data_IF_417445074564
#
_entry.id   IF_417445074564
#
_cell.length_a   1.000
_cell.length_b   1.000
_cell.length_c   1.000
_cell.angle_alpha   90.00
_cell.angle_beta   90.00
_cell.angle_gamma   90.00
#
_symmetry.space_group_name_H-M   'P 1'
#
loop_
_entity.id
_entity.type
_entity.pdbx_description
1 polymer ?
#
# COMPACT_ATOMS: atom_id res chain seq x y z
N UNK A 1 -13.34 4.10 20.15
CA UNK A 1 -13.49 2.87 19.28
C UNK A 1 -12.97 2.73 18.32
N UNK A 2 -12.22 2.41 17.47
CA UNK A 2 -11.73 2.25 16.16
C UNK A 2 -12.44 0.84 15.46
N UNK A 3 -13.26 0.91 14.76
CA UNK A 3 -13.83 -0.06 14.26
C UNK A 3 -13.06 -0.70 13.32
N UNK A 4 -12.06 -1.99 13.14
CA UNK A 4 -11.20 -2.59 12.45
C UNK A 4 -12.21 -3.08 11.08
N UNK A 5 -11.48 -2.71 10.16
CA UNK A 5 -12.63 -2.70 8.83
C UNK A 5 -11.78 -4.43 8.19
N UNK A 6 -13.10 -5.06 7.68
CA UNK A 6 -12.96 -6.23 7.35
C UNK A 6 -12.24 -6.00 5.47
N UNK A 7 -11.91 -7.03 5.16
CA UNK A 7 -11.13 -7.13 4.06
C UNK A 7 -12.15 -6.33 2.98
N UNK A 8 -13.31 -6.72 2.84
CA UNK A 8 -14.05 -6.10 1.59
C UNK A 8 -14.27 -4.69 1.71
N UNK A 9 -14.02 -3.88 3.16
CA UNK A 9 -13.85 -2.52 3.42
C UNK A 9 -12.49 -1.80 2.78
N UNK A 10 -11.27 -2.66 3.17
CA UNK A 10 -10.38 -2.27 2.91
C UNK A 10 -9.64 -1.98 1.50
N UNK A 11 -10.18 -3.29 0.68
CA UNK A 11 -10.09 -3.50 -0.60
C UNK A 11 -10.00 -2.37 -1.54
N UNK A 12 -11.18 -1.61 -1.12
CA UNK A 12 -11.55 -0.31 -2.44
C UNK A 12 -10.31 0.74 -1.54
N UNK A 13 -9.52 0.84 -0.64
CA UNK A 13 -8.94 1.82 0.39
C UNK A 13 -7.51 1.35 -0.64
N UNK A 14 -6.97 0.12 -0.92
CA UNK A 14 -6.25 -0.38 -1.16
C UNK A 14 -5.81 0.13 -3.26
N UNK A 15 -6.73 -0.13 -3.93
CA UNK A 15 -7.31 0.34 -4.76
C UNK A 15 -7.06 1.75 -4.92
N UNK A 16 -7.40 2.31 -4.23
CA UNK A 16 -7.10 4.09 -4.31
C UNK A 16 -5.85 4.67 -3.72
N UNK A 17 -4.66 3.69 -3.40
CA UNK A 17 -3.49 3.65 -2.91
C UNK A 17 -2.74 3.61 -3.88
N UNK A 18 -2.94 2.11 -4.80
CA UNK A 18 -2.25 2.19 -5.83
C UNK A 18 -2.84 3.66 -7.19
N UNK A 19 -3.92 3.82 -7.14
CA UNK A 19 -4.00 5.11 -8.10
C UNK A 19 -3.34 6.02 -7.74
N UNK A 20 -3.46 6.88 -6.13
CA UNK A 20 -2.69 7.62 -5.49
C UNK A 20 -1.15 7.27 -5.99
N UNK A 21 -0.48 6.32 -5.65
CA UNK A 21 0.97 5.73 -5.56
C UNK A 21 1.04 5.84 -7.43
N UNK A 22 0.64 6.00 -7.85
CA UNK A 22 0.90 6.05 -9.91
C UNK A 22 0.97 7.72 -9.60
N UNK A 23 0.32 8.57 -9.24
CA UNK A 23 0.53 9.92 -9.22
C UNK A 23 1.53 10.50 -8.38
N UNK A 24 1.88 9.39 -7.29
CA UNK A 24 2.86 9.83 -6.25
C UNK A 24 4.36 9.49 -7.40
N UNK A 25 4.02 8.44 -7.99
CA UNK A 25 5.77 8.13 -8.51
C UNK A 25 5.38 9.38 -9.62
N UNK A 26 4.93 9.34 -10.52
CA UNK A 26 4.85 10.90 -11.53
C UNK A 26 5.24 12.13 -10.91
N UNK A 27 5.09 12.52 -9.51
CA UNK A 27 5.55 13.79 -9.00
C UNK A 27 6.59 13.60 -8.43
N UNK A 28 7.15 12.31 -7.74
CA UNK A 28 8.18 12.22 -6.93
C UNK A 28 9.00 11.07 -7.63
N UNK A 29 10.16 10.81 -8.64
CA UNK A 29 10.38 9.36 -9.77
C UNK A 29 11.53 8.92 -8.15
N UNK A 30 12.17 9.89 -7.44
CA UNK A 30 13.19 9.67 -6.62
C UNK A 30 12.44 8.77 -5.58
N UNK A 31 13.16 7.85 -5.35
CA UNK A 31 12.51 6.64 -3.99
C UNK A 31 12.80 7.27 -2.33
N UNK A 32 13.73 7.88 -2.53
CA UNK A 32 13.94 8.65 -1.27
C UNK A 32 12.74 9.89 -1.37
N UNK A 33 11.70 10.44 -1.93
CA UNK A 33 11.15 11.45 -2.16
C UNK A 33 9.53 10.71 -1.95
N UNK A 34 9.51 10.01 -2.45
CA UNK A 34 8.06 8.85 -3.07
C UNK A 34 8.20 7.46 -1.91
N UNK A 35 9.17 6.87 -1.18
CA UNK A 35 8.72 5.98 -0.06
C UNK A 35 8.10 6.41 1.66
N UNK A 36 8.29 7.58 1.75
CA UNK A 36 8.05 8.46 2.90
C UNK A 36 6.60 8.53 2.82
N UNK A 37 6.05 9.35 1.56
CA UNK A 37 4.86 9.76 1.15
C UNK A 37 4.23 8.64 0.92
N UNK A 38 4.33 7.51 0.47
CA UNK A 38 3.25 6.03 0.17
C UNK A 38 3.19 5.43 1.81
N UNK A 39 4.46 5.32 2.29
CA UNK A 39 4.78 4.66 3.63
C UNK A 39 3.38 5.59 4.51
N UNK A 40 3.16 6.72 4.33
CA UNK A 40 2.17 7.42 5.30
C UNK A 40 0.89 6.93 4.90
N UNK A 41 0.73 7.08 3.86
CA UNK A 41 -0.55 6.45 2.57
C UNK A 41 -1.34 4.65 3.52
N UNK A 42 0.30 3.87 3.21
CA UNK A 42 0.10 2.84 3.30
C UNK A 42 -0.32 2.09 5.10
N UNK A 43 0.28 2.98 6.13
CA UNK A 43 0.08 3.25 7.42
C UNK A 43 -1.38 3.24 7.52
N UNK A 44 -2.06 4.03 7.00
CA UNK A 44 -3.31 4.63 7.42
C UNK A 44 -4.44 3.15 6.76
N UNK A 45 -3.94 2.96 5.94
CA UNK A 45 -4.56 1.53 5.35
C UNK A 45 -4.74 0.64 6.51
N UNK A 46 -3.23 0.24 6.77
CA UNK A 46 -2.96 -0.76 7.78
C UNK A 46 -3.54 -0.93 9.35
N UNK A 47 -3.52 0.47 9.52
CA UNK A 47 -3.73 0.91 10.96
C UNK A 47 -5.32 0.82 10.92
N UNK A 48 -5.86 0.86 9.78
CA UNK A 48 -7.70 0.54 9.77
C UNK A 48 -8.08 -0.58 9.17
N UNK A 49 -6.89 -1.67 8.73
CA UNK A 49 -7.09 -3.03 8.56
C UNK A 49 -7.71 -3.73 9.88
N UNK A 50 -8.52 -5.28 10.05
CA UNK A 50 -8.42 -6.41 10.55
C UNK A 50 -7.17 -6.75 10.77
N UNK A 51 -6.58 -7.34 12.05
CA UNK A 51 -5.72 -8.49 12.14
C UNK A 51 -5.85 -9.82 11.26
N UNK A 52 -7.18 -10.11 11.35
CA UNK A 52 -7.12 -11.45 10.22
C UNK A 52 -6.97 -11.13 8.51
N UNK A 53 -7.18 -9.40 8.29
CA UNK A 53 -6.67 -9.26 6.51
C UNK A 53 -5.11 -7.99 6.52
N UNK A 54 -4.76 -7.59 7.31
CA UNK A 54 -3.60 -7.04 7.43
C UNK A 54 -2.25 -7.71 6.57
N UNK A 55 -2.03 -8.87 7.00
CA UNK A 55 -1.12 -9.69 6.18
C UNK A 55 -1.74 -9.81 4.75
N UNK A 56 -2.78 -10.06 4.57
CA UNK A 56 -3.00 -9.51 2.72
C UNK A 56 -2.88 -8.45 2.17
N UNK A 57 -3.24 -7.48 3.07
CA UNK A 57 -2.94 -5.72 3.09
C UNK A 57 -1.39 -5.40 2.72
N UNK A 58 -0.81 -5.86 3.72
CA UNK A 58 0.72 -5.55 3.29
C UNK A 58 1.40 -6.71 1.94
N UNK A 59 0.90 -7.61 1.70
CA UNK A 59 1.32 -8.61 0.58
C UNK A 59 1.00 -7.39 -0.42
N UNK A 60 -0.40 -6.74 -0.38
CA UNK A 60 -0.76 -5.76 -1.75
C UNK A 60 -0.06 -4.39 -1.77
N UNK A 61 -0.16 -3.86 -0.57
CA UNK A 61 0.89 -2.82 -0.78
C UNK A 61 2.37 -3.26 -1.27
N UNK A 62 3.10 -3.80 -0.47
CA UNK A 62 4.47 -4.45 -1.11
C UNK A 62 4.18 -5.32 -3.17
N UNK A 63 3.13 -5.17 -3.29
CA UNK A 63 3.08 -6.01 -4.72
C UNK A 63 2.66 -4.38 -5.62
N UNK A 64 2.03 -3.43 -5.14
CA UNK A 64 2.13 -1.75 -5.86
C UNK A 64 3.46 -1.58 -5.82
N UNK A 65 4.47 -1.52 -4.80
CA UNK A 65 5.56 -0.96 -4.89
C UNK A 65 6.45 -1.82 -5.91
N UNK A 66 6.35 -2.95 -6.48
CA UNK A 66 7.07 -3.77 -7.50
C UNK A 66 6.44 -3.79 -8.59
N UNK A 67 5.08 -3.14 -9.20
CA UNK A 67 4.31 -2.63 -10.05
C UNK A 67 4.83 -1.35 -10.28
N UNK A 68 5.31 -0.47 -9.04
CA UNK A 68 5.86 1.00 -9.65
C UNK A 68 7.35 0.40 -9.64
N UNK A 69 7.92 -0.67 -9.72
CA UNK A 69 9.03 -0.26 -9.62
C UNK A 69 10.44 -0.11 -8.69
N UNK A 70 9.52 0.07 -7.71
CA UNK A 70 10.28 0.73 -6.51
C UNK A 70 11.04 -0.75 -5.58
N UNK A 71 10.40 -1.83 -5.54
CA UNK A 71 10.97 -3.04 -5.05
C UNK A 71 11.03 -4.15 -6.06
N UNK A 72 11.96 -4.70 -6.27
CA UNK A 72 12.17 -5.64 -7.39
C UNK A 72 11.17 -6.44 -7.33
N UNK A 73 11.39 -7.48 -8.33
CA UNK A 73 10.30 -8.29 -8.30
C UNK A 73 10.02 -9.92 -7.63
N UNK A 74 11.30 -10.09 -7.57
CA UNK A 74 11.63 -11.32 -6.18
C UNK A 74 11.17 -11.42 -5.03
N UNK A 75 10.95 -9.96 -4.55
CA UNK A 75 10.70 -9.59 -3.53
C UNK A 75 9.13 -9.74 -3.02
N UNK A 76 8.44 -10.32 -4.02
CA UNK A 76 6.65 -10.84 -4.40
C UNK A 76 6.68 -11.97 -3.23
N UNK A 77 5.80 -11.30 -1.85
CA UNK A 77 5.34 -12.56 -1.17
C UNK A 77 4.36 -13.35 -2.06
N UNK A 78 4.39 -14.28 -2.20
CA UNK A 78 3.27 -15.43 -2.46
C UNK A 78 2.68 -16.25 -1.33
#
# INVERSE_FOLDING_TARGET
MTTKQSWAEILPWLQQLRLTAEDLKSRFPDEADFMPRFADLADDVLASSDNDCIEEASIRITDILIDLGYVPEHERQH
#
